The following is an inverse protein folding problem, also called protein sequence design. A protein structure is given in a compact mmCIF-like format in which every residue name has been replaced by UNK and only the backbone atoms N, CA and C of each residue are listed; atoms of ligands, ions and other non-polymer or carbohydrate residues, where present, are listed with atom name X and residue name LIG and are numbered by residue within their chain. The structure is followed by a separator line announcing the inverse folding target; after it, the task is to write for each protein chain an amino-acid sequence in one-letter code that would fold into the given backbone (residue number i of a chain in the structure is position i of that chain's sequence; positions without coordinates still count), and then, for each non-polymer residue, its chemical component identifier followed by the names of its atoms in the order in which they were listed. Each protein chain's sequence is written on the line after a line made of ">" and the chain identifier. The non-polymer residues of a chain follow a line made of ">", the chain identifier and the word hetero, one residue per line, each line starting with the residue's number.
data_IF_856527430865
#
_entry.id   IF_856527430865
#
_cell.length_a   1.000
_cell.length_b   1.000
_cell.length_c   1.000
_cell.angle_alpha   90.00
_cell.angle_beta   90.00
_cell.angle_gamma   90.00
#
_symmetry.space_group_name_H-M   'P 1'
#
loop_
_entity.id
_entity.type
_entity.pdbx_description
1 polymer ?
#
# COMPACT_ATOMS: atom_id res chain seq x y z
N UNK A 1 0.70 -14.61 -24.15
CA UNK A 1 1.03 -12.98 -24.18
C UNK A 1 0.50 -12.89 -22.17
N UNK A 2 1.71 -12.41 -22.11
CA UNK A 2 2.46 -12.13 -20.69
C UNK A 2 1.96 -10.98 -19.69
N UNK A 3 0.62 -10.67 -19.21
CA UNK A 3 0.11 -9.51 -18.69
C UNK A 3 1.06 -9.02 -17.70
N UNK A 4 1.33 -7.45 -17.01
CA UNK A 4 2.05 -7.42 -16.04
C UNK A 4 1.33 -7.83 -14.44
N UNK A 5 2.10 -8.16 -13.78
CA UNK A 5 1.81 -8.90 -12.79
C UNK A 5 2.65 -8.23 -11.63
N UNK A 6 3.75 -7.76 -12.03
CA UNK A 6 4.33 -7.09 -11.46
C UNK A 6 4.99 -5.30 -11.22
N UNK A 7 4.99 -4.40 -10.31
CA UNK A 7 5.18 -3.40 -10.93
C UNK A 7 6.14 -2.63 -9.94
N UNK A 8 7.25 -2.19 -9.91
CA UNK A 8 8.12 -1.73 -8.89
C UNK A 8 8.46 -0.77 -9.04
N UNK A 9 8.69 0.13 -8.15
CA UNK A 9 9.51 1.69 -8.67
C UNK A 9 10.53 1.66 -7.81
N UNK A 10 10.82 0.80 -7.43
CA UNK A 10 12.41 1.05 -6.38
C UNK A 10 13.61 1.66 -7.04
N UNK A 11 14.12 2.67 -6.50
CA UNK A 11 15.55 3.33 -7.39
C UNK A 11 15.24 3.74 -8.35
N UNK A 12 13.70 4.24 -8.76
CA UNK A 12 13.47 5.37 -10.30
C UNK A 12 13.61 6.46 -9.36
N UNK A 13 14.35 7.32 -9.38
CA UNK A 13 14.52 8.36 -8.81
C UNK A 13 13.59 9.74 -9.34
N UNK A 14 13.39 9.31 -10.80
CA UNK A 14 12.62 9.83 -11.69
C UNK A 14 11.60 10.21 -12.00
N UNK A 15 10.94 8.71 -12.13
CA UNK A 15 9.60 8.15 -11.78
C UNK A 15 8.71 9.31 -11.40
N UNK A 16 7.73 9.55 -12.01
CA UNK A 16 6.50 10.56 -11.42
C UNK A 16 5.21 9.64 -11.09
N UNK A 17 4.44 10.22 -10.83
CA UNK A 17 3.35 9.25 -10.24
C UNK A 17 2.47 9.52 -11.51
N UNK A 18 2.36 10.30 -12.43
CA UNK A 18 1.98 10.59 -13.84
C UNK A 18 2.47 9.84 -14.58
N UNK A 19 4.01 9.11 -14.78
CA UNK A 19 4.19 7.53 -15.65
C UNK A 19 4.03 6.26 -14.81
N UNK A 20 3.42 6.27 -13.78
CA UNK A 20 2.67 5.13 -13.02
C UNK A 20 1.70 4.93 -13.44
N UNK A 21 0.60 5.88 -13.10
CA UNK A 21 -0.33 5.93 -13.48
C UNK A 21 -0.73 5.48 -15.25
N UNK A 22 -0.05 5.83 -16.15
CA UNK A 22 0.13 5.74 -17.83
C UNK A 22 -0.35 4.48 -17.90
N UNK A 23 1.63 4.03 -16.91
CA UNK A 23 0.69 2.32 -16.69
C UNK A 23 -0.38 1.60 -16.24
N UNK A 24 -0.85 1.83 -15.17
CA UNK A 24 -1.30 0.71 -14.29
C UNK A 24 -3.13 1.69 -15.22
N UNK A 25 -2.99 2.65 -15.80
CA UNK A 25 -4.79 2.49 -16.76
C UNK A 25 -4.27 1.49 -17.88
N UNK A 26 -4.12 0.61 -18.18
CA UNK A 26 -3.40 -0.25 -19.84
C UNK A 26 -3.69 -1.33 -18.76
N UNK A 27 -2.48 -1.67 -17.61
CA UNK A 27 -2.35 -3.07 -17.13
C UNK A 27 -2.60 -2.88 -16.02
N UNK A 28 -3.13 -2.12 -14.80
CA UNK A 28 -3.39 -2.59 -13.71
C UNK A 28 -4.73 -3.19 -12.91
N UNK A 29 -5.21 -4.14 -14.25
CA UNK A 29 -6.28 -4.97 -13.86
C UNK A 29 -5.36 -5.91 -13.33
N UNK A 30 -4.20 -6.20 -14.00
CA UNK A 30 -3.78 -7.85 -13.98
C UNK A 30 -2.42 -7.52 -12.41
N UNK A 31 -2.39 -6.69 -11.92
CA UNK A 31 -1.09 -5.98 -11.44
C UNK A 31 -1.74 -7.08 -9.99
N UNK A 32 -0.18 -7.76 -9.45
CA UNK A 32 -0.58 -8.54 -8.19
C UNK A 32 0.07 -7.74 -7.59
N UNK A 33 1.30 -7.65 -7.67
CA UNK A 33 2.26 -6.73 -6.91
C UNK A 33 2.57 -5.34 -6.98
N UNK A 34 2.24 -4.81 -6.30
CA UNK A 34 2.92 -2.84 -6.61
C UNK A 34 3.50 -2.65 -5.33
N UNK A 35 5.02 -2.32 -5.72
CA UNK A 35 5.59 -1.10 -4.99
C UNK A 35 5.95 -0.16 -5.76
N UNK A 36 5.88 0.68 -4.64
CA UNK A 36 5.49 2.46 -4.73
C UNK A 36 7.05 2.84 -3.39
N UNK A 37 7.90 2.92 -3.86
CA UNK A 37 9.34 3.41 -2.80
C UNK A 37 9.92 4.67 -3.52
N UNK A 38 10.12 5.82 -2.19
CA UNK A 38 11.12 6.65 -2.54
C UNK A 38 10.77 7.98 -3.03
N UNK A 39 9.47 8.17 -3.68
CA UNK A 39 9.15 9.14 -4.05
C UNK A 39 8.68 10.29 -3.40
N UNK A 40 9.14 11.55 -3.49
CA UNK A 40 9.14 13.19 -3.03
C UNK A 40 7.86 13.32 -3.68
N UNK A 41 7.73 13.02 -4.86
CA UNK A 41 6.97 13.71 -5.66
C UNK A 41 5.12 13.06 -5.93
N UNK A 42 4.95 11.53 -4.90
CA UNK A 42 4.54 10.83 -5.29
C UNK A 42 3.03 11.54 -3.86
N UNK A 43 2.01 11.82 -3.68
CA UNK A 43 0.87 12.65 -3.25
C UNK A 43 0.07 11.44 -2.37
N UNK A 44 -0.66 11.48 -1.77
CA UNK A 44 -1.91 10.51 -1.00
C UNK A 44 -2.86 10.38 -2.18
N UNK A 45 -3.37 11.55 -2.77
CA UNK A 45 -4.20 11.49 -3.99
C UNK A 45 -3.77 10.34 -5.41
N UNK A 46 -2.42 10.43 -5.37
CA UNK A 46 -1.69 9.56 -6.46
C UNK A 46 -1.60 8.00 -6.05
N UNK A 47 -1.13 8.04 -4.84
CA UNK A 47 -1.21 6.89 -4.14
C UNK A 47 -2.89 5.57 -4.33
N UNK A 48 -3.65 6.88 -4.26
CA UNK A 48 -5.35 6.09 -3.82
C UNK A 48 -5.66 5.81 -5.33
N UNK A 49 -5.29 6.65 -6.20
CA UNK A 49 -5.82 6.54 -7.67
C UNK A 49 -5.02 5.08 -8.88
N UNK A 50 -3.23 5.12 -7.53
CA UNK A 50 -2.30 4.08 -8.02
C UNK A 50 -3.32 2.91 -8.14
N UNK A 51 -3.91 2.72 -6.61
CA UNK A 51 -4.17 1.17 -5.71
C UNK A 51 -5.38 1.49 -6.68
N UNK A 52 -6.31 2.52 -6.90
CA UNK A 52 -7.59 2.15 -7.83
C UNK A 52 -7.81 1.43 -9.11
N UNK A 53 -6.53 1.84 -9.71
CA UNK A 53 -6.70 1.27 -11.18
C UNK A 53 -6.52 -0.13 -11.34
N UNK A 54 -5.62 -0.59 -9.99
CA UNK A 54 -5.04 -2.01 -9.71
C UNK A 54 -6.38 -3.02 -9.22
N UNK A 55 -7.57 -2.50 -9.21
CA UNK A 55 -8.72 -2.97 -8.44
C UNK A 55 -9.98 -2.11 -9.32
N UNK A 56 -10.36 -1.71 -10.04
CA UNK A 56 -11.08 -0.94 -11.08
C UNK A 56 -12.02 -1.63 -11.34
N UNK A 57 -13.56 -1.34 -11.39
CA UNK A 57 -14.47 -2.31 -11.70
C UNK A 57 -14.74 -3.68 -10.60
N UNK A 58 -13.59 -4.09 -10.23
CA UNK A 58 -13.70 -5.22 -9.01
C UNK A 58 -12.87 -6.36 -9.28
N UNK A 59 -12.07 -6.09 -10.56
CA UNK A 59 -11.27 -7.30 -11.52
C UNK A 59 -9.69 -7.02 -11.31
N UNK A 60 -9.77 -6.27 -10.18
CA UNK A 60 -7.94 -6.33 -9.72
C UNK A 60 -7.77 -7.90 -8.95
N UNK A 61 -5.86 -8.07 -9.18
CA UNK A 61 -5.36 -9.08 -8.81
C UNK A 61 -4.71 -8.86 -7.69
N UNK A 62 -4.52 -7.51 -7.25
CA UNK A 62 -3.57 -7.08 -6.13
C UNK A 62 -3.43 -7.44 -4.70
N UNK A 63 -2.57 -8.23 -4.59
CA UNK A 63 -2.06 -9.15 -3.40
C UNK A 63 -1.23 -8.43 -2.36
N UNK A 64 -0.18 -7.84 -3.24
CA UNK A 64 0.67 -7.37 -2.39
C UNK A 64 1.17 -5.72 -2.61
N UNK A 65 0.95 -4.91 -1.76
CA UNK A 65 1.00 -3.70 -1.66
C UNK A 65 2.04 -3.20 -0.57
N UNK A 66 3.50 -2.63 -1.07
CA UNK A 66 4.01 -1.79 -1.26
C UNK A 66 4.64 -0.17 -0.74
N UNK A 67 4.73 0.66 0.00
CA UNK A 67 4.36 1.61 0.17
C UNK A 67 5.83 2.71 1.11
N UNK A 68 6.81 2.11 0.42
CA UNK A 68 7.92 2.41 1.45
C UNK A 68 8.77 3.88 1.00
N UNK A 69 9.49 3.70 2.26
CA UNK A 69 10.09 5.51 2.24
C UNK A 69 9.69 6.67 1.47
N UNK A 70 8.38 6.43 2.31
CA UNK A 70 7.66 7.68 1.82
C UNK A 70 7.23 8.83 2.97
N UNK A 71 8.13 9.46 2.92
CA UNK A 71 7.85 10.08 4.38
C UNK A 71 7.19 10.96 4.65
N UNK A 72 6.20 11.66 3.38
CA UNK A 72 5.47 12.54 3.71
C UNK A 72 3.87 11.58 4.49
N UNK A 73 4.16 10.40 4.36
CA UNK A 73 2.78 9.72 4.79
C UNK A 73 2.37 9.97 6.26
N UNK A 74 1.54 9.44 6.65
CA UNK A 74 1.28 9.31 8.17
C UNK A 74 -0.11 8.49 8.70
N UNK A 75 -0.43 8.48 9.32
CA UNK A 75 -1.77 7.43 9.83
C UNK A 75 -3.05 7.95 8.85
N UNK A 76 -3.12 9.52 8.85
CA UNK A 76 -4.18 10.00 7.67
C UNK A 76 -4.25 9.66 6.51
N UNK A 77 -2.94 9.02 5.95
CA UNK A 77 -2.86 8.25 4.57
C UNK A 77 -3.65 6.92 4.69
N UNK A 78 -3.45 6.25 5.88
CA UNK A 78 -4.17 4.98 5.82
C UNK A 78 -5.42 5.26 5.92
N UNK A 79 -5.60 6.27 7.03
CA UNK A 79 -7.20 6.36 7.05
C UNK A 79 -8.13 6.21 5.79
N UNK A 80 -7.43 7.20 4.37
CA UNK A 80 -7.73 7.81 3.71
C UNK A 80 -7.59 6.60 2.46
N UNK A 81 -6.39 5.86 2.36
CA UNK A 81 -5.99 4.33 1.41
C UNK A 81 -7.03 3.47 1.79
N UNK A 82 -7.41 3.14 3.10
CA UNK A 82 -8.07 2.14 3.67
C UNK A 82 -9.18 1.87 2.83
N UNK A 83 -10.63 2.27 2.25
CA UNK A 83 -11.21 1.99 1.44
C UNK A 83 -11.03 1.65 0.30
N UNK A 84 -9.66 2.11 0.04
CA UNK A 84 -9.59 1.97 -1.50
C UNK A 84 -8.26 0.83 -1.60
N UNK A 85 -7.74 0.43 -0.65
CA UNK A 85 -6.99 -1.43 -0.60
C UNK A 85 -8.17 -2.04 -1.09
N UNK A 86 -7.79 -3.33 -1.88
CA UNK A 86 -8.80 -4.43 -1.98
C UNK A 86 -8.87 -5.26 -1.30
N UNK A 87 -9.38 -6.15 -0.74
CA UNK A 87 -9.84 -6.74 -0.07
C UNK A 87 -9.21 -7.95 0.01
N UNK A 88 -8.74 -8.28 -1.55
CA UNK A 88 -7.45 -9.13 -1.80
C UNK A 88 -6.08 -9.24 -1.49
N UNK A 89 -5.63 -8.21 -0.94
CA UNK A 89 -4.69 -7.75 -0.23
C UNK A 89 -4.10 -9.22 0.70
N UNK A 90 -3.37 -9.40 0.64
CA UNK A 90 -2.85 -10.60 1.58
C UNK A 90 -1.32 -10.14 1.77
N UNK A 91 -0.15 -8.62 1.57
CA UNK A 91 0.58 -8.21 2.43
C UNK A 91 0.70 -6.82 1.85
N UNK A 92 0.83 -6.24 2.79
CA UNK A 92 0.92 -4.74 2.73
C UNK A 92 2.66 -4.48 3.83
N UNK A 93 3.71 -4.07 2.85
CA UNK A 93 4.73 -3.44 3.44
C UNK A 93 4.93 -1.73 3.97
N UNK A 94 5.26 -0.92 4.68
CA UNK A 94 4.89 0.16 4.87
C UNK A 94 6.47 0.62 5.48
N UNK A 95 7.63 0.09 5.07
CA UNK A 95 8.75 0.04 5.79
C UNK A 95 9.20 1.39 5.85
N UNK A 96 9.68 2.01 6.71
CA UNK A 96 10.51 3.01 6.87
C UNK A 96 9.90 4.59 6.56
N UNK A 97 8.34 4.06 7.05
CA UNK A 97 8.15 5.34 6.96
C UNK A 97 7.54 5.79 8.47
N UNK A 98 8.45 6.45 9.09
CA UNK A 98 9.36 7.26 10.72
C UNK A 98 7.60 8.01 10.77
N UNK A 99 6.91 8.84 9.99
CA UNK A 99 5.83 9.51 10.80
C UNK A 99 4.63 8.78 11.04
N UNK A 100 4.76 7.66 10.57
CA UNK A 100 3.40 7.07 10.85
C UNK A 100 3.25 6.41 12.33
N UNK A 101 2.26 6.19 12.88
CA UNK A 101 2.39 5.88 14.28
C UNK A 101 0.95 4.53 15.26
N UNK A 102 0.85 4.29 13.53
CA UNK A 102 0.22 2.64 13.71
C UNK A 102 -1.33 2.74 13.48
N UNK A 103 -2.18 3.86 14.30
CA UNK A 103 -3.77 4.24 14.06
C UNK A 103 -4.05 3.60 12.55
N UNK A 104 -3.45 4.12 11.45
CA UNK A 104 -3.99 3.86 10.20
C UNK A 104 -3.45 2.70 10.17
N UNK A 105 -2.80 1.96 10.58
CA UNK A 105 -2.41 0.30 10.42
C UNK A 105 -3.51 -0.46 11.13
N UNK A 106 -3.54 -0.39 12.44
CA UNK A 106 -4.75 -0.94 12.80
C UNK A 106 -6.07 -1.21 12.09
N UNK A 107 -6.40 0.36 11.27
CA UNK A 107 -7.97 0.29 10.50
C UNK A 107 -7.17 -0.73 9.41
N UNK A 108 -6.34 -0.79 8.82
CA UNK A 108 -6.37 -1.51 7.75
C UNK A 108 -6.07 -3.34 8.22
N UNK A 109 -5.45 -3.41 9.35
CA UNK A 109 -5.86 -4.99 9.49
C UNK A 109 -7.03 -5.02 10.50
N UNK A 110 -7.91 -3.81 10.22
CA UNK A 110 -9.71 -4.37 11.05
C UNK A 110 -10.40 -4.71 9.82
N UNK A 111 -9.87 -3.79 8.86
CA UNK A 111 -11.03 -3.92 7.70
C UNK A 111 -10.85 -5.10 6.66
N UNK A 112 -9.44 -5.45 6.41
CA UNK A 112 -8.42 -6.20 5.38
C UNK A 112 -8.26 -7.68 5.85
N UNK A 113 -9.55 -8.15 6.58
CA UNK A 113 -9.45 -9.88 7.44
C UNK A 113 -8.14 -10.65 6.45
N UNK A 114 -8.03 -10.32 4.99
CA UNK A 114 -7.42 -11.58 4.36
C UNK A 114 -5.70 -11.06 4.60
N UNK A 115 -5.39 -10.12 5.49
CA UNK A 115 -3.51 -10.19 5.24
C UNK A 115 -3.10 -10.76 6.02
N UNK A 116 -1.72 -11.43 5.63
CA UNK A 116 -1.54 -12.75 5.96
C UNK A 116 0.30 -12.07 6.83
N UNK A 117 0.79 -10.55 5.99
CA UNK A 117 2.21 -10.55 6.07
C UNK A 117 1.82 -8.80 6.12
N UNK A 118 2.42 -8.16 7.09
CA UNK A 118 2.39 -6.65 7.30
C UNK A 118 4.10 -6.97 7.96
N UNK A 119 4.81 -5.95 7.41
CA UNK A 119 5.89 -5.25 7.36
C UNK A 119 5.48 -3.96 7.74
N UNK A 120 6.07 -3.77 8.86
CA UNK A 120 6.26 -2.05 9.40
C UNK A 120 7.97 -1.97 10.06
N UNK A 121 8.52 -2.98 9.57
CA UNK A 121 10.15 -2.35 9.86
C UNK A 121 10.58 -1.04 9.36
N UNK A 122 11.18 -0.64 10.63
CA UNK A 122 11.58 1.10 10.99
C UNK A 122 10.65 2.48 10.59
N UNK A 123 9.73 1.79 10.91
CA UNK A 123 8.33 2.84 11.24
C UNK A 123 8.90 3.14 12.91
N UNK A 124 9.08 3.92 12.93
CA UNK A 124 9.70 4.65 14.63
C UNK A 124 8.75 4.58 15.65
N UNK A 125 7.76 5.17 15.24
CA UNK A 125 6.70 5.55 15.95
C UNK A 125 5.34 4.98 16.34
N UNK A 126 5.82 3.31 15.73
CA UNK A 126 4.60 2.42 16.25
C UNK A 126 5.38 1.62 17.79
N UNK A 127 3.55 1.98 18.14
CA UNK A 127 3.54 1.34 19.58
C UNK A 127 3.03 0.03 20.25
N UNK A 128 3.18 -0.71 21.18
CA UNK A 128 2.29 -1.80 21.75
C UNK A 128 0.81 -1.84 21.34
N UNK A 129 0.45 -0.85 21.86
CA UNK A 129 -0.91 -0.31 21.68
C UNK A 129 -1.77 -1.33 20.13
N UNK A 130 -0.59 -0.94 19.35
CA UNK A 130 -1.12 -1.06 17.85
C UNK A 130 -0.86 -2.81 17.49
N UNK A 131 -0.25 -2.85 17.69
CA UNK A 131 0.28 -4.71 17.99
C UNK A 131 -0.89 -5.24 18.85
N UNK A 132 -1.22 -5.32 19.68
CA UNK A 132 -2.58 -5.55 20.50
C UNK A 132 -3.59 -5.73 19.35
N UNK A 133 -4.24 -4.46 18.78
CA UNK A 133 -5.27 -4.70 18.01
C UNK A 133 -5.02 -5.45 17.07
N UNK A 134 -3.77 -6.11 16.61
CA UNK A 134 -3.41 -6.98 15.17
C UNK A 134 -3.39 -8.26 15.89
N UNK A 135 -3.97 -8.92 16.94
CA UNK A 135 -2.98 -10.22 17.41
C UNK A 135 -4.83 -10.26 17.81
N UNK A 136 -5.34 -9.74 18.10
CA UNK A 136 -7.18 -10.02 18.98
C UNK A 136 -7.76 -10.40 18.14
N UNK A 137 -7.69 -10.88 16.96
CA UNK A 137 -8.50 -12.16 16.04
C UNK A 137 -7.81 -13.45 15.35
N UNK A 138 -6.88 -13.81 16.19
CA UNK A 138 -6.84 -14.88 16.00
C UNK A 138 -7.07 -16.22 16.94
N UNK A 139 -8.89 -15.64 16.89
CA UNK A 139 -9.65 -16.95 17.67
C UNK A 139 -10.71 -17.56 16.78
#
# INVERSE_FOLDING_TARGET
>A
QGNLKKMDTSNLALVTAEAVMGVLEEHGEWVEELALTCSQKITIPDLAKCISLCYAEGFGQLRDLELVKLHHLKDETLHNLAPRIPTTLTALSLRDNYQMTGQGVCEVARTHTGLLKLDISGCERFTDACMLVTTQRSR
#
